data_IF_021106678358
#
_entry.id   IF_021106678358
#
_cell.length_a   1.000
_cell.length_b   1.000
_cell.length_c   1.000
_cell.angle_alpha   90.00
_cell.angle_beta   90.00
_cell.angle_gamma   90.00
#
_symmetry.space_group_name_H-M   'P 1'
#
loop_
_entity.id
_entity.type
_entity.pdbx_description
1 polymer ?
#
# COMPACT_ATOMS: atom_id res chain seq x y z
N UNK A 1 -21.84 4.55 7.34
CA UNK A 1 -21.26 4.41 9.11
C UNK A 1 -21.64 2.71 9.55
N UNK A 2 -22.48 1.91 8.96
CA UNK A 2 -22.70 0.53 9.40
C UNK A 2 -21.81 -0.31 8.51
N UNK A 3 -21.07 0.04 7.81
CA UNK A 3 -19.82 -0.74 6.97
C UNK A 3 -18.90 -0.66 7.36
N UNK A 4 -18.58 0.54 7.96
CA UNK A 4 -17.37 0.72 8.57
C UNK A 4 -17.34 0.08 10.28
N UNK A 5 -18.60 0.38 10.79
CA UNK A 5 -18.33 0.05 12.40
C UNK A 5 -18.46 -1.78 11.87
N UNK A 6 -19.17 -2.47 11.40
CA UNK A 6 -18.68 -4.12 11.14
C UNK A 6 -17.57 -4.39 10.99
N UNK A 7 -16.56 -3.50 9.99
CA UNK A 7 -15.18 -4.66 9.56
C UNK A 7 -14.53 -3.74 10.68
N UNK A 8 -14.45 -2.50 11.01
CA UNK A 8 -14.17 -2.22 13.20
C UNK A 8 -13.75 -2.94 13.44
N UNK A 9 -15.05 -3.38 14.06
CA UNK A 9 -15.03 -4.40 15.36
C UNK A 9 -14.54 -5.86 15.16
N UNK A 10 -14.93 -5.93 13.67
CA UNK A 10 -14.80 -7.72 13.65
C UNK A 10 -13.44 -7.74 13.79
N UNK A 11 -12.55 -6.63 13.37
CA UNK A 11 -11.11 -6.63 13.11
C UNK A 11 -9.89 -6.05 14.25
N UNK A 12 -11.08 -5.52 14.92
CA UNK A 12 -10.56 -4.92 16.03
C UNK A 12 -10.08 -5.50 17.39
N UNK A 13 -8.98 -6.03 17.84
CA UNK A 13 -8.17 -6.92 18.25
C UNK A 13 -6.63 -5.70 18.22
N UNK A 14 -5.86 -6.54 19.86
CA UNK A 14 -4.95 -5.88 20.19
C UNK A 14 -3.32 -5.88 19.64
N UNK A 15 -3.83 -6.82 18.35
CA UNK A 15 -2.57 -7.12 17.51
C UNK A 15 -3.18 -6.98 16.11
N UNK A 16 -4.45 -6.03 15.77
CA UNK A 16 -4.28 -5.56 14.63
C UNK A 16 -4.19 -4.08 14.26
N UNK A 17 -4.24 -3.22 13.67
CA UNK A 17 -4.38 -2.11 13.29
C UNK A 17 -5.45 -2.11 12.15
N UNK A 18 -6.36 -0.73 12.24
CA UNK A 18 -6.98 -0.32 11.15
C UNK A 18 -7.03 0.63 10.60
N UNK A 19 -6.63 0.80 9.35
CA UNK A 19 -6.28 1.71 8.34
C UNK A 19 -6.99 1.97 7.36
N UNK A 20 -6.79 2.91 6.47
CA UNK A 20 -7.17 3.04 4.77
C UNK A 20 -6.01 3.34 4.30
N UNK A 21 -6.52 3.17 2.61
CA UNK A 21 -5.49 3.75 1.46
C UNK A 21 -6.46 4.98 0.67
N UNK A 22 -5.59 6.07 0.40
CA UNK A 22 -5.93 7.14 0.14
C UNK A 22 -5.24 7.86 -1.31
N UNK A 23 -6.22 8.46 -2.15
CA UNK A 23 -5.44 8.93 -3.32
C UNK A 23 -6.10 10.25 -3.53
N UNK A 24 -5.79 11.25 -5.18
CA UNK A 24 -6.98 12.31 -5.34
C UNK A 24 -8.29 11.77 -5.31
N UNK A 25 -8.45 10.38 -5.61
CA UNK A 25 -10.31 10.10 -5.57
C UNK A 25 -10.93 10.37 -4.26
N UNK A 26 -10.14 10.37 -2.96
CA UNK A 26 -10.58 10.66 -1.63
C UNK A 26 -11.57 12.30 -1.67
N UNK A 27 -11.11 13.13 -2.70
CA UNK A 27 -10.57 14.60 -2.53
C UNK A 27 -9.84 14.91 -1.78
N UNK A 28 -10.85 15.81 -0.16
CA UNK A 28 -10.13 16.59 0.60
C UNK A 28 -10.56 15.37 1.69
N UNK A 29 -9.61 15.08 2.26
CA UNK A 29 -9.98 14.47 4.20
C UNK A 29 -10.02 14.89 5.07
N UNK A 30 -10.49 15.04 6.13
CA UNK A 30 -9.97 15.22 7.47
C UNK A 30 -10.05 14.45 8.36
N UNK A 31 -8.32 14.54 8.39
CA UNK A 31 -7.49 13.62 8.95
C UNK A 31 -7.72 13.75 10.58
N UNK A 32 -8.15 14.56 11.10
CA UNK A 32 -8.38 14.38 12.86
C UNK A 32 -9.74 13.22 13.09
N UNK A 33 -11.09 13.74 11.77
CA UNK A 33 -12.19 13.01 12.01
C UNK A 33 -11.38 11.26 11.64
N UNK A 34 -10.57 11.27 10.75
CA UNK A 34 -10.08 9.70 10.58
C UNK A 34 -9.80 9.34 11.43
N UNK A 35 -8.73 10.10 12.18
CA UNK A 35 -7.90 9.46 13.80
C UNK A 35 -9.19 9.04 14.61
N UNK A 36 -9.38 10.14 14.72
CA UNK A 36 -10.79 9.69 16.13
C UNK A 36 -11.84 9.04 15.89
N UNK A 37 -12.00 8.39 14.86
CA UNK A 37 -13.19 7.38 14.33
C UNK A 37 -12.08 6.15 14.39
N UNK A 38 -11.36 5.77 15.08
CA UNK A 38 -10.35 4.92 15.24
C UNK A 38 -9.32 3.77 14.16
N UNK A 39 -9.04 4.84 13.13
CA UNK A 39 -8.23 4.92 11.93
C UNK A 39 -6.42 4.84 12.76
N UNK A 40 -5.58 4.10 12.55
CA UNK A 40 -4.25 3.84 12.86
C UNK A 40 -2.88 4.03 11.82
N UNK A 41 -3.53 4.17 10.99
CA UNK A 41 -2.79 4.32 9.89
C UNK A 41 -3.49 4.43 8.46
N UNK A 42 -2.45 5.47 7.28
CA UNK A 42 -2.96 5.42 6.11
C UNK A 42 -2.08 4.97 5.13
N UNK A 43 -2.19 4.63 4.06
CA UNK A 43 -1.56 4.22 2.65
C UNK A 43 -1.81 5.29 1.69
N UNK A 44 -0.53 6.26 1.50
CA UNK A 44 -0.96 7.61 0.52
C UNK A 44 -0.30 6.81 -0.88
N UNK A 45 -0.95 7.34 -1.98
CA UNK A 45 -1.09 7.46 -3.48
C UNK A 45 0.38 8.65 -3.48
N UNK A 46 1.48 8.22 -3.89
CA UNK A 46 2.88 9.05 -4.42
C UNK A 46 2.07 9.47 -5.63
N UNK A 47 1.69 8.46 -6.44
CA UNK A 47 1.55 8.58 -7.89
C UNK A 47 1.08 7.40 -8.13
N UNK A 48 1.03 7.53 -10.10
CA UNK A 48 0.83 6.24 -10.79
C UNK A 48 1.66 7.03 -12.29
N UNK A 49 1.89 5.18 -13.31
CA UNK A 49 2.67 5.79 -13.95
C UNK A 49 1.58 5.35 -15.48
N UNK A 50 1.43 6.41 -16.36
CA UNK A 50 0.61 6.60 -17.31
C UNK A 50 0.79 5.33 -18.45
N UNK A 51 -0.30 5.03 -19.25
CA UNK A 51 0.48 3.91 -20.95
C UNK A 51 1.91 4.03 -20.89
N UNK A 52 2.47 4.87 -21.39
CA UNK A 52 3.73 5.05 -21.68
C UNK A 52 4.82 5.05 -20.49
N UNK A 53 4.49 4.31 -19.66
CA UNK A 53 5.07 4.53 -18.42
C UNK A 53 5.66 5.64 -17.81
N UNK A 54 4.96 6.79 -17.95
CA UNK A 54 5.97 7.86 -17.69
C UNK A 54 4.90 8.23 -15.97
N UNK A 55 5.65 8.41 -15.03
CA UNK A 55 5.33 9.28 -13.78
C UNK A 55 4.54 10.23 -13.89
N UNK A 56 3.25 9.96 -13.04
CA UNK A 56 2.60 11.66 -12.80
C UNK A 56 2.51 11.50 -11.06
N UNK A 57 2.77 12.52 -10.80
CA UNK A 57 2.12 12.80 -9.20
C UNK A 57 0.56 12.88 -8.66
N UNK A 58 0.28 12.37 -7.53
CA UNK A 58 -1.19 12.24 -7.48
C UNK A 58 -1.24 13.85 -6.90
N UNK A 59 -2.14 14.58 -7.19
CA UNK A 59 -2.53 15.80 -6.77
C UNK A 59 -2.64 16.18 -5.33
N UNK A 60 -3.17 15.01 -5.13
CA UNK A 60 -3.49 15.06 -3.39
C UNK A 60 -1.63 14.48 -2.35
N UNK A 61 -1.07 14.31 -2.85
CA UNK A 61 0.19 13.16 -2.47
C UNK A 61 0.55 13.89 -1.20
N UNK A 62 0.47 14.94 -1.50
CA UNK A 62 2.05 15.83 -0.37
C UNK A 62 0.69 16.35 0.76
N UNK A 63 -0.22 16.84 0.25
CA UNK A 63 -1.52 17.16 1.62
C UNK A 63 -2.09 16.18 2.18
N UNK A 64 -1.87 14.97 1.32
CA UNK A 64 -2.45 13.61 1.94
C UNK A 64 -1.28 13.03 3.19
N UNK A 65 0.16 12.49 2.77
CA UNK A 65 1.18 12.63 3.33
C UNK A 65 1.39 13.77 4.63
N UNK A 66 1.42 14.87 4.35
CA UNK A 66 1.51 16.13 5.68
C UNK A 66 0.39 15.90 7.18
N UNK A 67 -0.82 15.79 6.67
CA UNK A 67 -2.13 16.09 7.12
C UNK A 67 -2.51 15.06 8.23
N UNK A 68 -1.89 13.37 7.62
CA UNK A 68 -2.06 12.31 8.11
C UNK A 68 -1.08 12.49 9.16
N UNK A 69 0.64 12.79 8.61
CA UNK A 69 1.27 12.73 9.65
C UNK A 69 1.00 13.69 11.05
N UNK A 70 0.65 15.20 10.54
CA UNK A 70 0.24 16.05 11.66
C UNK A 70 -0.73 15.57 12.52
N UNK A 71 -2.16 14.79 11.89
CA UNK A 71 -2.75 14.08 12.81
C UNK A 71 -2.66 12.69 13.55
N UNK A 72 -1.22 12.51 13.56
CA UNK A 72 -0.71 11.32 14.27
C UNK A 72 -0.48 10.14 13.70
N UNK A 73 -1.20 9.86 12.56
CA UNK A 73 -1.63 8.27 11.82
C UNK A 73 -0.47 7.99 11.43
N UNK A 74 0.31 6.44 11.28
CA UNK A 74 1.18 6.28 10.95
C UNK A 74 1.23 6.23 9.35
N UNK A 75 2.09 6.58 8.73
CA UNK A 75 2.10 6.73 7.02
C UNK A 75 2.97 5.55 6.01
N UNK A 76 2.27 5.06 5.36
CA UNK A 76 2.58 4.12 4.07
C UNK A 76 2.59 4.94 2.99
N UNK A 77 3.54 4.28 1.76
CA UNK A 77 2.91 4.65 0.75
C UNK A 77 2.75 4.16 -0.25
N UNK A 78 2.17 4.52 -1.99
CA UNK A 78 2.21 3.23 -2.66
C UNK A 78 2.45 3.94 -3.60
N UNK A 79 2.63 3.30 -5.14
CA UNK A 79 2.63 4.21 -6.39
C UNK A 79 2.34 2.45 -7.78
N UNK A 80 0.99 3.15 -8.15
CA UNK A 80 0.43 2.53 -9.15
C UNK A 80 1.74 2.50 -10.65
N UNK A 81 1.68 1.85 -10.56
CA UNK A 81 3.40 1.20 -11.56
C UNK A 81 2.20 0.69 -12.97
N UNK A 82 3.20 0.86 -14.14
CA UNK A 82 2.99 0.18 -15.13
C UNK A 82 4.56 -0.38 -16.00
N UNK A 83 5.19 -0.88 -14.89
CA UNK A 83 6.40 -1.11 -15.44
C UNK A 83 6.36 -2.56 -16.48
N UNK A 84 7.15 -2.38 -17.26
CA UNK A 84 7.57 -3.29 -18.47
C UNK A 84 8.59 -3.78 -18.30
N UNK A 85 9.51 -3.97 -17.83
CA UNK A 85 11.43 -3.97 -17.29
C UNK A 85 11.44 -3.81 -15.99
N UNK A 86 12.79 -4.49 -15.39
CA UNK A 86 13.50 -3.79 -14.42
C UNK A 86 13.96 -2.52 -14.54
N UNK A 87 14.23 -1.91 -15.32
CA UNK A 87 14.89 -0.57 -15.48
C UNK A 87 13.62 0.72 -15.27
N UNK A 88 12.51 0.25 -16.06
CA UNK A 88 11.57 1.23 -15.95
C UNK A 88 11.18 1.17 -14.25
N UNK A 89 10.96 -0.46 -13.62
CA UNK A 89 10.88 -0.39 -12.13
C UNK A 89 11.54 0.73 -11.21
N UNK A 90 12.79 0.35 -11.39
CA UNK A 90 14.06 1.09 -10.74
C UNK A 90 13.51 2.64 -11.16
N UNK A 91 13.25 3.12 -12.42
CA UNK A 91 13.06 4.43 -12.85
C UNK A 91 11.88 5.35 -11.81
N UNK A 92 10.65 4.25 -11.54
CA UNK A 92 9.66 4.45 -10.92
C UNK A 92 9.49 4.28 -9.60
N UNK A 93 10.75 3.53 -8.98
CA UNK A 93 11.14 3.55 -8.07
C UNK A 93 11.99 4.80 -7.24
N UNK A 94 12.71 5.36 -7.72
CA UNK A 94 13.84 6.36 -8.00
C UNK A 94 12.89 7.64 -8.04
N UNK A 95 11.46 7.71 -8.77
CA UNK A 95 10.62 9.32 -8.87
C UNK A 95 10.13 9.06 -7.74
N UNK A 96 9.52 7.74 -7.55
CA UNK A 96 8.83 7.74 -5.78
C UNK A 96 9.46 8.37 -4.75
N UNK A 97 10.95 7.62 -4.64
CA UNK A 97 11.81 8.71 -3.25
C UNK A 97 11.65 9.80 -3.73
N UNK A 98 12.43 10.37 -4.73
CA UNK A 98 12.15 11.97 -5.03
C UNK A 98 11.21 12.71 -4.40
N UNK A 99 9.99 11.73 -5.16
CA UNK A 99 8.90 12.85 -4.45
C UNK A 99 8.42 12.52 -3.06
N UNK A 100 8.67 11.47 -2.41
CA UNK A 100 8.94 11.52 -1.21
C UNK A 100 10.15 12.85 -0.17
N UNK A 101 10.91 13.13 -1.04
CA UNK A 101 12.09 14.18 -0.76
C UNK A 101 12.36 13.95 1.00
N UNK A 102 12.70 13.23 1.36
CA UNK A 102 13.27 12.92 1.97
C UNK A 102 12.19 12.62 3.73
N UNK A 103 11.08 12.35 3.30
CA UNK A 103 10.05 12.15 4.27
C UNK A 103 9.95 10.86 4.69
N UNK A 104 10.26 10.52 6.23
CA UNK A 104 9.84 9.32 6.96
C UNK A 104 8.88 8.58 6.83
N UNK A 105 8.71 7.46 6.86
CA UNK A 105 7.78 6.70 6.65
C UNK A 105 7.55 6.22 7.75
N UNK A 106 6.46 5.37 7.94
CA UNK A 106 6.22 4.62 9.29
C UNK A 106 5.91 3.05 8.56
N UNK A 107 5.42 2.70 7.34
CA UNK A 107 5.04 1.78 7.33
C UNK A 107 5.59 1.60 5.42
N UNK A 108 5.58 0.52 4.73
CA UNK A 108 6.69 0.60 3.42
C UNK A 108 5.72 1.17 2.53
N UNK A 109 6.74 0.89 1.46
CA UNK A 109 6.08 1.52 0.04
C UNK A 109 5.75 0.47 -0.62
N UNK A 110 4.89 0.55 -1.53
CA UNK A 110 4.14 -0.47 -1.94
C UNK A 110 4.29 -0.39 -3.53
N UNK A 111 4.59 -1.18 -4.11
CA UNK A 111 4.91 -1.46 -5.56
C UNK A 111 3.25 -2.02 -5.88
N UNK A 112 2.36 -1.18 -6.49
CA UNK A 112 0.96 -1.76 -7.02
C UNK A 112 1.02 -1.97 -8.51
N UNK A 113 1.01 -2.84 -9.18
CA UNK A 113 0.97 -3.24 -10.50
C UNK A 113 -0.11 -4.26 -11.13
N UNK A 114 -1.21 -3.63 -11.59
CA UNK A 114 -2.44 -4.23 -11.70
C UNK A 114 -3.00 -4.33 -13.31
N UNK A 115 -1.52 -4.29 -14.32
CA UNK A 115 -2.03 -4.50 -15.69
C UNK A 115 -2.23 -5.62 -16.14
N UNK A 116 -3.08 -6.30 -15.46
CA UNK A 116 -3.29 -7.88 -15.94
C UNK A 116 -3.95 -7.90 -17.45
N UNK A 117 -5.19 -7.25 -17.85
CA UNK A 117 -5.87 -7.57 -19.04
C UNK A 117 -4.45 -6.89 -19.96
N UNK A 118 -3.78 -6.26 -19.85
CA UNK A 118 -2.47 -5.75 -21.10
C UNK A 118 -1.03 -6.69 -20.67
N UNK A 119 -1.37 -7.42 -19.59
CA UNK A 119 -0.22 -8.58 -19.29
C UNK A 119 0.85 -9.25 -20.62
N UNK A 120 -0.49 -9.90 -21.72
CA UNK A 120 0.19 -10.90 -22.93
C UNK A 120 0.40 -9.71 -23.74
N UNK A 121 0.10 -8.29 -23.93
CA UNK A 121 0.81 -7.28 -25.14
C UNK A 121 2.07 -6.72 -24.20
N UNK A 122 2.39 -7.15 -23.15
CA UNK A 122 3.87 -6.69 -22.56
C UNK A 122 4.76 -7.44 -22.43
N UNK A 123 4.63 -8.45 -23.24
CA UNK A 123 5.59 -9.95 -23.57
C UNK A 123 6.24 -10.27 -22.45
N UNK A 124 5.86 -9.91 -20.83
CA UNK A 124 6.52 -10.15 -19.95
C UNK A 124 6.16 -11.81 -19.26
N UNK A 125 6.95 -12.25 -19.21
CA UNK A 125 7.10 -13.75 -18.18
C UNK A 125 6.41 -13.62 -17.00
N UNK A 126 6.24 -14.31 -16.34
CA UNK A 126 5.74 -14.24 -14.72
C UNK A 126 6.77 -14.27 -14.05
N UNK A 127 8.24 -14.97 -14.23
CA UNK A 127 9.35 -14.45 -13.71
C UNK A 127 10.02 -13.02 -13.87
N UNK A 128 9.74 -12.76 -15.29
CA UNK A 128 9.68 -11.40 -14.86
C UNK A 128 9.28 -10.40 -14.59
N UNK A 129 7.70 -10.69 -14.79
CA UNK A 129 6.80 -9.66 -13.78
C UNK A 129 7.64 -9.14 -12.19
N UNK A 130 7.89 -10.79 -11.62
CA UNK A 130 8.66 -10.89 -10.16
C UNK A 130 10.00 -10.15 -9.98
N UNK A 131 10.49 -10.35 -11.04
CA UNK A 131 11.99 -9.65 -11.41
C UNK A 131 11.78 -8.18 -11.09
N UNK A 132 10.64 -7.45 -11.72
CA UNK A 132 10.37 -6.01 -11.99
C UNK A 132 9.64 -5.56 -10.74
N UNK A 133 8.99 -6.44 -10.05
CA UNK A 133 8.26 -5.81 -8.89
C UNK A 133 9.28 -5.92 -7.47
N UNK A 134 10.20 -6.76 -7.61
CA UNK A 134 11.23 -7.34 -6.73
C UNK A 134 12.71 -5.54 -6.84
N UNK A 135 12.77 -5.38 -8.65
CA UNK A 135 13.67 -4.37 -8.63
C UNK A 135 13.07 -2.90 -8.13
N UNK A 136 11.79 -3.03 -7.94
CA UNK A 136 11.12 -1.33 -7.59
C UNK A 136 11.34 -1.42 -5.92
N UNK A 137 11.55 -3.00 -5.25
CA UNK A 137 11.37 -3.19 -3.97
C UNK A 137 12.48 -3.01 -3.26
N UNK A 138 13.91 -3.37 -3.94
CA UNK A 138 15.14 -2.97 -3.71
C UNK A 138 15.41 -1.86 -3.83
N UNK A 139 14.96 -0.99 -5.13
CA UNK A 139 15.52 0.40 -5.03
C UNK A 139 14.67 1.24 -4.07
N UNK A 140 14.05 1.25 -3.81
CA UNK A 140 13.37 2.01 -2.20
C UNK A 140 14.09 1.64 -1.11
N UNK A 141 14.67 0.47 -0.97
CA UNK A 141 14.95 0.10 -0.01
C UNK A 141 16.34 0.54 -0.02
N UNK A 142 17.58 0.41 -0.85
CA UNK A 142 18.60 1.91 -0.99
C UNK A 142 18.57 2.97 -0.29
N UNK A 143 17.46 3.46 -0.34
CA UNK A 143 17.08 4.81 -0.12
C UNK A 143 16.49 4.91 1.52
N UNK A 144 16.49 3.84 2.23
CA UNK A 144 16.54 3.71 3.60
C UNK A 144 14.85 3.63 3.58
N UNK A 145 13.67 3.11 2.90
CA UNK A 145 12.39 2.75 3.18
C UNK A 145 12.33 0.90 2.67
N UNK A 146 11.00 0.51 3.49
CA UNK A 146 10.90 -1.13 2.79
C UNK A 146 10.02 -0.83 2.12
N UNK A 147 10.34 -2.44 1.47
CA UNK A 147 9.37 -2.34 0.11
C UNK A 147 8.44 -3.28 0.05
N UNK A 148 7.16 -2.95 -0.72
CA UNK A 148 6.05 -4.52 0.50
C UNK A 148 5.49 -4.91 -1.21
N UNK A 149 4.98 -5.84 -1.79
CA UNK A 149 4.01 -5.78 -3.15
C UNK A 149 2.70 -5.65 -2.81
N UNK A 150 1.83 -5.13 -3.30
CA UNK A 150 0.29 -5.45 -3.40
C UNK A 150 -0.20 -6.19 -4.55
N UNK A 151 -1.31 -7.02 -4.54
CA UNK A 151 -2.50 -8.01 -5.28
C UNK A 151 -3.31 -8.12 -4.80
N UNK A 152 -4.50 -8.40 -5.54
CA UNK A 152 -5.60 -9.31 -5.30
C UNK A 152 -5.00 -10.87 -4.73
N UNK A 153 -5.68 -11.69 -3.58
CA UNK A 153 -5.30 -13.10 -3.59
C UNK A 153 -5.27 -14.02 -4.29
N UNK A 154 -5.95 -13.63 -5.81
CA UNK A 154 -5.70 -14.98 -7.05
C UNK A 154 -4.67 -14.55 -7.00
N UNK A 155 -4.32 -13.02 -7.74
CA UNK A 155 -3.22 -13.42 -8.26
C UNK A 155 -1.61 -13.57 -7.34
N UNK A 156 -1.55 -13.26 -6.11
CA UNK A 156 -1.22 -13.59 -5.36
C UNK A 156 -0.53 -15.16 -5.14
N UNK A 157 -1.58 -15.47 -5.48
CA UNK A 157 -1.36 -17.02 -5.43
C UNK A 157 -1.16 -17.70 -6.21
N UNK A 158 -1.17 -16.72 -7.59
CA UNK A 158 -0.71 -18.16 -9.33
C UNK A 158 0.12 -16.94 -9.62
N UNK A 159 0.47 -15.93 -9.61
CA UNK A 159 1.45 -15.13 -10.25
C UNK A 159 2.66 -14.65 -9.70
N UNK A 160 2.48 -14.06 -8.40
CA UNK A 160 3.30 -13.36 -7.16
C UNK A 160 4.21 -14.52 -6.97
N UNK A 161 5.75 -14.33 -6.64
CA UNK A 161 6.51 -14.95 -5.73
C UNK A 161 6.51 -13.90 -4.74
N UNK A 162 6.02 -14.82 -3.56
CA UNK A 162 5.78 -14.11 -2.28
C UNK A 162 6.61 -14.43 -1.32
N UNK A 163 7.66 -15.33 -1.44
CA UNK A 163 8.65 -15.49 -0.24
C UNK A 163 9.61 -15.22 -0.01
N UNK A 164 9.59 -13.33 -0.91
CA UNK A 164 10.84 -12.55 -0.85
C UNK A 164 10.52 -11.09 -0.11
N UNK A 165 9.36 -10.80 -0.04
CA UNK A 165 8.82 -9.84 -0.03
C UNK A 165 7.38 -9.79 1.36
N UNK A 166 7.17 -8.61 1.34
CA UNK A 166 5.78 -8.28 2.86
C UNK A 166 4.53 -8.14 1.14
N UNK A 167 3.45 -8.36 1.89
CA UNK A 167 2.49 -8.30 1.01
C UNK A 167 1.49 -7.57 1.63
N UNK A 168 0.99 -7.06 0.86
CA UNK A 168 -0.52 -6.22 1.09
C UNK A 168 -1.11 -7.28 0.06
N UNK A 169 -2.42 -7.52 0.30
CA UNK A 169 -3.66 -8.46 0.29
C UNK A 169 -4.53 -7.83 -0.31
N UNK A 170 -4.67 -7.92 -1.23
CA UNK A 170 -6.83 -7.51 -1.60
C UNK A 170 -7.89 -8.16 -1.55
N UNK A 171 -8.21 -8.80 -0.84
CA UNK A 171 -9.64 -10.07 -0.53
C UNK A 171 -10.58 -8.99 -0.51
N UNK A 172 -11.62 -8.97 -0.98
CA UNK A 172 -12.93 -8.38 -0.90
C UNK A 172 -13.93 -9.25 -0.26
N UNK A 173 -13.60 -9.85 0.93
CA UNK A 173 -14.58 -10.82 1.60
C UNK A 173 -14.54 -10.69 3.09
N UNK A 174 -15.53 -11.22 4.08
CA UNK A 174 -15.62 -11.17 5.38
C UNK A 174 -14.61 -12.04 6.15
N UNK A 175 -13.86 -13.37 5.26
CA UNK A 175 -12.78 -14.23 5.84
C UNK A 175 -11.89 -14.48 4.51
N UNK A 176 -10.66 -14.49 4.54
CA UNK A 176 -9.94 -14.80 3.51
C UNK A 176 -9.53 -16.50 3.82
N UNK A 177 -9.54 -16.78 2.32
CA UNK A 177 -8.97 -18.20 2.15
C UNK A 177 -7.84 -18.88 1.81
N UNK A 178 -7.19 -17.10 1.68
CA UNK A 178 -5.56 -16.90 1.25
C UNK A 178 -4.70 -17.82 2.61
N UNK A 179 -3.72 -18.43 1.93
CA UNK A 179 -2.87 -19.46 2.89
C UNK A 179 -1.68 -18.96 3.32
N UNK A 180 -0.65 -18.11 2.35
CA UNK A 180 0.17 -17.72 2.86
C UNK A 180 0.33 -16.26 3.32
N UNK A 181 1.53 -15.78 3.94
CA UNK A 181 1.64 -14.74 4.91
C UNK A 181 1.22 -13.16 3.70
N UNK A 182 0.84 -12.41 4.46
CA UNK A 182 0.61 -11.36 4.34
C UNK A 182 0.63 -10.39 5.40
N UNK A 183 1.12 -9.09 5.29
CA UNK A 183 1.48 -7.86 6.40
C UNK A 183 0.11 -7.49 6.29
N UNK A 184 -0.45 -6.58 5.29
CA UNK A 184 -1.97 -6.17 5.06
C UNK A 184 -2.85 -6.40 4.27
N UNK A 185 -3.99 -6.75 4.57
CA UNK A 185 -5.22 -6.97 4.25
C UNK A 185 -6.55 -5.76 4.01
N UNK A 186 -6.23 -5.29 2.49
CA UNK A 186 -7.54 -4.44 2.18
C UNK A 186 -8.72 -5.56 2.07
N UNK A 187 -9.63 -4.97 2.56
CA UNK A 187 -10.62 -5.85 3.17
C UNK A 187 -12.25 -5.99 2.32
N UNK A 188 -12.00 -4.00 1.86
CA UNK A 188 -12.92 -3.72 0.77
C UNK A 188 -12.66 -2.61 0.79
N UNK A 189 -13.11 -1.96 -0.80
CA UNK A 189 -13.17 -0.36 -1.65
C UNK A 189 -14.20 0.11 -1.31
N UNK A 190 -14.97 -0.49 -0.12
CA UNK A 190 -16.54 0.58 0.00
C UNK A 190 -16.66 1.09 1.54
N UNK A 191 -15.47 1.38 2.33
CA UNK A 191 -15.35 1.53 2.94
C UNK A 191 -16.23 3.05 3.43
N UNK A 192 -17.16 3.23 4.50
CA UNK A 192 -17.41 4.98 5.12
C UNK A 192 -16.51 5.36 6.71
N UNK A 193 -15.82 6.19 6.10
CA UNK A 193 -15.23 6.37 7.12
C UNK A 193 -15.43 7.95 7.48
N UNK A 194 -15.88 8.69 9.04
CA UNK A 194 -15.71 9.54 9.49
C UNK A 194 -14.77 10.64 8.80
N UNK A 195 -15.00 12.26 7.84
CA UNK A 195 -13.71 12.38 7.49
C UNK A 195 -13.24 12.47 6.03
N UNK A 196 -14.21 11.23 5.20
CA UNK A 196 -14.01 11.09 3.88
C UNK A 196 -15.19 11.34 3.44
N UNK A 197 -15.80 11.91 2.47
CA UNK A 197 -17.04 11.78 1.66
C UNK A 197 -17.05 10.71 0.51
N UNK A 198 -16.15 10.08 0.16
CA UNK A 198 -16.40 9.21 -0.78
C UNK A 198 -16.04 7.78 0.02
N UNK A 199 -16.16 6.93 -1.00
CA UNK A 199 -15.68 5.57 -0.88
C UNK A 199 -14.22 5.16 -0.67
N UNK A 200 -13.64 4.69 0.68
CA UNK A 200 -12.40 4.57 1.14
C UNK A 200 -12.10 3.15 0.78
N UNK A 201 -10.89 3.03 0.72
CA UNK A 201 -10.33 1.15 1.26
C UNK A 201 -10.23 1.55 2.52
N UNK A 202 -10.32 -0.22 2.87
CA UNK A 202 -10.09 -0.54 4.52
C UNK A 202 -9.37 -1.40 4.28
N UNK A 203 -8.11 -1.28 5.31
CA UNK A 203 -6.88 -1.90 5.66
C UNK A 203 -6.76 -2.86 6.88
N UNK A 204 -6.81 -3.93 7.29
CA UNK A 204 -6.38 -4.60 8.71
C UNK A 204 -4.47 -4.91 8.23
N UNK A 205 -3.58 -4.26 9.15
CA UNK A 205 -2.32 -4.38 9.29
C UNK A 205 -2.63 -5.29 10.55
N UNK A 206 -1.35 -6.43 10.59
CA UNK A 206 -1.24 -7.91 11.58
C UNK A 206 0.06 -7.60 11.96
N UNK A 207 -0.11 -7.51 13.64
CA UNK A 207 1.09 -7.42 14.31
C UNK A 207 1.12 -8.78 15.02
N UNK A 208 1.78 -9.70 13.99
CA UNK A 208 2.49 -10.57 15.00
C UNK A 208 3.30 -10.72 16.01
N UNK A 209 3.72 -11.12 17.16
CA UNK A 209 4.58 -11.16 18.04
C UNK A 209 6.15 -10.73 17.05
N UNK A 210 6.26 -11.47 15.93
CA UNK A 210 7.29 -10.92 14.94
C UNK A 210 6.99 -9.67 14.28
N UNK A 211 6.07 -9.30 14.39
CA UNK A 211 5.37 -8.17 13.57
C UNK A 211 6.14 -6.84 14.31
N UNK A 212 6.20 -7.11 15.82
CA UNK A 212 6.85 -5.83 16.74
C UNK A 212 8.26 -6.27 16.36
N UNK A 213 8.94 -7.26 15.59
CA UNK A 213 10.23 -6.80 15.47
C UNK A 213 10.30 -6.33 14.11
N UNK A 214 9.41 -6.38 13.50
CA UNK A 214 9.53 -5.26 12.00
C UNK A 214 9.37 -4.29 12.01
N UNK A 215 8.28 -3.53 13.27
CA UNK A 215 8.09 -1.87 13.44
C UNK A 215 9.57 -1.67 14.61
N UNK A 216 10.27 -3.00 14.83
CA UNK A 216 11.64 -2.44 15.49
C UNK A 216 13.03 -2.73 14.89
N UNK A 217 12.70 -3.27 13.88
CA UNK A 217 14.05 -3.23 12.58
C UNK A 217 13.41 -2.13 12.02
N UNK A 218 12.22 -1.54 11.49
CA UNK A 218 12.37 -0.15 10.47
C UNK A 218 12.94 0.90 11.57
N UNK A 219 12.76 0.91 12.71
CA UNK A 219 13.77 1.87 14.06
C UNK A 219 14.98 1.49 14.05
N UNK A 220 15.11 0.12 14.03
CA UNK A 220 16.78 -0.18 14.09
C UNK A 220 17.93 0.54 13.02
N UNK A 221 17.09 0.56 11.75
CA UNK A 221 17.64 1.13 10.41
C UNK A 221 17.46 2.80 10.11
N UNK A 222 16.70 3.24 10.93
CA UNK A 222 17.20 4.98 10.90
C UNK A 222 17.73 5.23 12.06
#
# INVERSE_FOLDING_TARGET
KKLWYTYHEANKNDKNLIGIDVSSWQGDVDYEKVKSSGVSFVIVRVGFANSDGICKIDSKFKQNLENAKKAGLKVGAYFYSKAKSVKMAKEHAKWVVEQLDGAKLDLPISFDWECWSNFNEYHISYVGLNLIAQSFMNEVEKHGYVGMNYGSASYLEKMWDTSASLIWMAHYTKKTDYEKEYYIWQVTDRGIVPGIDAYVDLNVLYLSEEGKLWLNYMVLFL
#
